data_IF_866105587941
#
_entry.id   IF_866105587941
#
_cell.length_a   1.000
_cell.length_b   1.000
_cell.length_c   1.000
_cell.angle_alpha   90.00
_cell.angle_beta   90.00
_cell.angle_gamma   90.00
#
_symmetry.space_group_name_H-M   'P 1'
#
loop_
_entity.id
_entity.type
_entity.pdbx_description
1 polymer ?
#
# COMPACT_ATOMS: atom_id res chain seq x y z
N UNK A 1 14.05 -64.39 60.84
CA UNK A 1 13.08 -63.76 59.67
C UNK A 1 13.00 -62.36 59.84
N UNK A 2 13.80 -61.69 59.34
CA UNK A 2 13.70 -60.10 58.81
C UNK A 2 13.26 -60.07 57.44
N UNK A 3 12.34 -59.12 57.44
CA UNK A 3 11.62 -58.54 55.89
C UNK A 3 12.52 -57.33 55.75
N UNK A 4 13.26 -57.50 55.11
CA UNK A 4 13.91 -55.81 54.43
C UNK A 4 12.67 -55.42 53.80
N UNK A 5 12.28 -54.10 54.13
CA UNK A 5 11.63 -52.98 53.53
C UNK A 5 12.38 -52.04 52.59
N UNK A 6 12.32 -52.36 51.41
CA UNK A 6 12.77 -51.88 50.35
C UNK A 6 12.10 -49.86 50.07
N UNK A 7 12.54 -48.56 50.16
CA UNK A 7 12.25 -47.84 50.19
C UNK A 7 12.48 -47.45 48.79
N UNK A 8 11.28 -47.38 48.02
CA UNK A 8 11.55 -46.50 46.79
C UNK A 8 11.45 -45.13 46.70
N UNK A 9 12.32 -44.26 46.38
CA UNK A 9 12.51 -43.29 46.43
C UNK A 9 11.79 -42.34 44.72
N UNK A 10 10.63 -42.23 44.72
CA UNK A 10 10.00 -41.64 43.72
C UNK A 10 10.33 -39.92 43.40
N UNK A 11 11.54 -39.86 42.48
CA UNK A 11 11.95 -38.56 42.13
C UNK A 11 10.75 -37.94 41.21
N UNK A 12 10.00 -37.05 41.53
CA UNK A 12 8.89 -36.32 41.12
C UNK A 12 9.67 -35.35 40.03
N UNK A 13 9.91 -35.56 39.24
CA UNK A 13 10.15 -34.03 37.97
C UNK A 13 8.79 -33.42 38.04
N UNK A 14 9.30 -32.52 38.64
CA UNK A 14 8.47 -31.14 38.23
C UNK A 14 8.58 -30.85 36.99
N UNK A 15 8.23 -30.90 35.76
CA UNK A 15 7.99 -30.12 34.49
C UNK A 15 7.63 -28.86 34.72
N UNK A 16 8.17 -27.77 35.12
CA UNK A 16 7.66 -26.52 34.76
C UNK A 16 7.59 -26.57 33.22
N UNK A 17 6.20 -26.52 32.80
CA UNK A 17 5.61 -25.71 31.50
C UNK A 17 5.66 -24.25 31.60
N UNK A 18 6.85 -23.47 31.12
CA UNK A 18 5.93 -22.21 31.34
C UNK A 18 5.34 -22.32 29.49
N UNK A 19 4.25 -22.59 29.86
CA UNK A 19 3.17 -21.46 29.09
C UNK A 19 3.70 -20.18 29.00
N UNK A 20 4.32 -20.01 28.22
CA UNK A 20 4.65 -18.79 26.87
C UNK A 20 3.46 -18.30 27.15
N UNK A 21 2.29 -17.86 27.58
CA UNK A 21 1.03 -16.94 27.27
C UNK A 21 1.42 -16.18 25.91
N UNK A 22 1.23 -16.34 24.80
CA UNK A 22 2.07 -14.78 23.91
C UNK A 22 0.66 -14.38 24.32
N UNK A 23 -0.02 -13.34 24.96
CA UNK A 23 -0.25 -12.69 24.94
C UNK A 23 -0.29 -11.83 23.40
N UNK A 24 -1.01 -12.15 22.22
CA UNK A 24 -1.75 -11.44 21.16
C UNK A 24 -2.29 -10.10 21.48
N UNK A 25 -1.37 -9.07 21.82
CA UNK A 25 -1.84 -8.06 21.80
C UNK A 25 -1.77 -7.64 20.60
N UNK A 26 -3.16 -7.59 20.68
CA UNK A 26 -3.82 -6.98 19.14
C UNK A 26 -3.46 -5.41 18.96
N UNK A 27 -2.31 -5.06 18.89
CA UNK A 27 -2.49 -3.33 18.82
C UNK A 27 -0.52 -3.27 18.16
N UNK A 28 -1.13 -1.85 17.55
CA UNK A 28 -0.33 -1.96 16.02
C UNK A 28 1.52 -1.66 16.68
N UNK A 29 2.15 -1.81 16.17
CA UNK A 29 3.64 -1.91 16.48
C UNK A 29 4.14 -0.50 16.73
N UNK A 30 4.78 0.09 17.49
CA UNK A 30 5.67 1.61 17.14
C UNK A 30 6.56 1.81 16.29
N UNK A 31 6.30 2.20 15.58
CA UNK A 31 7.48 3.00 14.42
C UNK A 31 9.07 2.72 15.01
N UNK A 32 9.85 2.14 14.67
CA UNK A 32 11.43 1.88 15.53
C UNK A 32 11.98 3.67 15.83
N UNK A 33 12.80 3.89 16.66
CA UNK A 33 13.25 5.36 16.58
C UNK A 33 14.51 5.53 16.04
N UNK A 34 14.90 4.61 15.35
CA UNK A 34 16.52 4.86 14.82
C UNK A 34 15.98 4.60 13.39
N UNK A 35 16.36 5.80 12.77
CA UNK A 35 16.79 6.34 11.59
C UNK A 35 17.51 5.99 10.76
N UNK A 36 17.56 4.66 10.01
CA UNK A 36 18.53 4.17 9.01
C UNK A 36 18.67 4.36 7.51
N UNK A 37 17.30 4.69 7.02
CA UNK A 37 17.53 5.39 5.52
C UNK A 37 18.52 5.85 4.79
N UNK A 38 18.77 7.16 5.81
CA UNK A 38 20.14 7.59 4.72
C UNK A 38 21.17 7.09 4.84
N UNK A 39 21.51 6.97 5.85
CA UNK A 39 22.64 6.06 5.78
C UNK A 39 22.95 4.89 5.35
N UNK A 40 22.03 4.24 4.74
CA UNK A 40 21.55 3.03 3.94
C UNK A 40 21.51 3.94 2.42
N UNK A 41 20.87 4.74 1.95
CA UNK A 41 21.02 5.41 0.39
C UNK A 41 22.41 5.54 0.62
N UNK A 42 23.09 6.48 1.29
CA UNK A 42 24.40 6.84 1.28
C UNK A 42 25.43 5.79 0.59
N UNK A 43 25.61 5.08 2.06
CA UNK A 43 26.56 4.05 2.16
C UNK A 43 26.42 2.98 0.45
N UNK A 44 25.27 2.56 0.66
CA UNK A 44 24.81 2.37 -0.84
C UNK A 44 25.50 2.48 -2.37
N UNK A 45 25.13 4.27 -2.27
CA UNK A 45 25.63 4.78 -3.60
C UNK A 45 24.02 4.63 -4.49
N UNK A 46 23.18 5.32 -4.02
CA UNK A 46 21.85 5.89 -4.60
C UNK A 46 21.64 7.20 -4.62
N UNK A 47 21.50 7.28 -5.80
CA UNK A 47 20.97 8.61 -6.91
C UNK A 47 20.13 8.61 -6.99
N UNK A 48 19.48 9.20 -7.02
CA UNK A 48 17.88 10.35 -6.99
C UNK A 48 17.88 10.19 -8.91
N UNK A 49 16.97 9.45 -8.79
CA UNK A 49 16.52 9.25 -10.71
C UNK A 49 15.30 9.20 -11.11
N UNK A 50 14.59 9.78 -10.25
CA UNK A 50 12.97 10.46 -10.36
C UNK A 50 12.56 11.30 -9.37
N UNK A 51 12.20 11.98 -9.32
CA UNK A 51 11.56 13.75 -8.36
C UNK A 51 9.84 14.07 -9.25
N UNK A 52 8.87 13.98 -8.09
CA UNK A 52 8.17 15.00 -8.37
C UNK A 52 7.67 15.54 -7.01
N UNK A 53 8.39 16.84 -6.80
CA UNK A 53 8.15 17.58 -5.88
C UNK A 53 6.38 18.66 -5.49
N UNK A 54 5.76 18.52 -6.73
CA UNK A 54 4.05 19.31 -7.00
C UNK A 54 4.51 20.66 -6.92
N UNK A 55 5.72 21.76 -7.34
CA UNK A 55 6.14 22.78 -7.28
C UNK A 55 4.90 23.42 -7.77
N UNK A 56 4.77 23.01 -8.92
CA UNK A 56 4.21 24.14 -10.12
C UNK A 56 2.23 24.33 -9.87
N UNK A 57 1.72 24.60 -10.68
CA UNK A 57 0.24 24.82 -10.59
C UNK A 57 -0.83 23.92 -11.21
N UNK A 58 -0.14 23.11 -12.01
CA UNK A 58 -0.77 21.77 -12.59
C UNK A 58 0.05 20.41 -12.37
N UNK A 59 -0.45 19.51 -12.76
CA UNK A 59 0.12 18.27 -13.23
C UNK A 59 1.06 17.82 -14.13
N UNK A 60 2.29 17.08 -13.86
CA UNK A 60 2.72 17.55 -15.07
C UNK A 60 2.51 15.84 -15.97
N UNK A 61 1.86 15.82 -16.96
CA UNK A 61 1.77 14.76 -17.83
C UNK A 61 2.87 14.33 -18.69
N UNK A 62 3.20 14.67 -18.69
CA UNK A 62 4.71 14.10 -19.25
C UNK A 62 5.21 13.03 -18.26
N UNK A 63 5.14 12.66 -16.53
CA UNK A 63 5.21 12.43 -15.60
C UNK A 63 4.55 11.14 -15.54
N UNK A 64 3.09 11.90 -15.45
CA UNK A 64 1.85 11.18 -14.82
C UNK A 64 0.71 11.13 -16.02
N UNK A 65 0.09 9.73 -15.85
CA UNK A 65 -1.09 8.96 -16.14
C UNK A 65 -1.79 9.28 -15.64
N UNK A 66 -3.13 10.14 -15.50
CA UNK A 66 -4.34 10.48 -14.73
C UNK A 66 -5.58 9.86 -15.30
N UNK A 67 -6.57 9.77 -14.43
CA UNK A 67 -8.03 9.03 -14.56
C UNK A 67 -8.02 7.58 -15.03
N UNK A 68 -9.03 6.88 -15.12
CA UNK A 68 -9.51 5.44 -15.11
C UNK A 68 -10.12 5.24 -16.14
N UNK A 69 -9.79 4.32 -17.20
CA UNK A 69 -9.84 3.70 -17.80
C UNK A 69 -11.38 3.37 -18.45
N UNK A 70 -12.39 3.09 -17.05
CA UNK A 70 -13.95 2.81 -16.95
C UNK A 70 -13.98 4.14 -15.84
N UNK A 71 -15.43 4.67 -15.74
CA UNK A 71 -15.95 5.58 -15.17
C UNK A 71 -16.09 5.40 -13.72
N UNK A 72 -16.10 3.86 -13.57
CA UNK A 72 -16.76 2.95 -11.90
C UNK A 72 -15.37 1.72 -11.66
N UNK A 73 -14.56 2.20 -11.12
CA UNK A 73 -14.49 1.26 -10.34
C UNK A 73 -14.87 1.09 -8.53
N UNK A 74 -14.88 -0.25 -8.05
CA UNK A 74 -15.31 -0.95 -6.80
C UNK A 74 -17.04 -0.19 -6.77
N UNK A 75 -17.00 1.13 -5.61
CA UNK A 75 -17.80 1.93 -5.44
C UNK A 75 -17.16 3.40 -5.47
N UNK A 76 -16.64 3.75 -6.34
CA UNK A 76 -16.19 4.93 -6.88
C UNK A 76 -16.67 5.51 -8.32
N UNK A 77 -16.47 6.71 -8.39
CA UNK A 77 -16.97 7.34 -10.21
C UNK A 77 -15.25 8.05 -10.04
N UNK A 78 -14.85 7.69 -11.31
CA UNK A 78 -13.07 8.10 -11.62
C UNK A 78 -13.44 9.45 -12.09
N UNK A 79 -12.62 10.59 -11.98
CA UNK A 79 -12.63 11.82 -13.04
C UNK A 79 -11.14 12.38 -12.79
N UNK A 80 -10.77 12.79 -13.84
CA UNK A 80 -9.54 13.73 -13.98
C UNK A 80 -10.38 15.09 -13.89
N UNK A 81 -10.83 15.38 -12.73
CA UNK A 81 -11.28 17.22 -12.86
C UNK A 81 -10.56 17.80 -11.60
N UNK A 82 -10.73 19.68 -11.49
CA UNK A 82 -10.40 20.04 -10.71
C UNK A 82 -10.53 19.84 -9.44
N UNK A 83 -12.03 19.42 -9.00
CA UNK A 83 -12.77 18.92 -7.95
C UNK A 83 -12.02 17.92 -7.25
N UNK A 84 -11.57 16.54 -8.33
CA UNK A 84 -10.67 15.45 -7.46
C UNK A 84 -9.46 15.33 -7.67
N UNK A 85 -8.81 15.66 -8.28
CA UNK A 85 -7.08 16.11 -8.97
C UNK A 85 -6.41 17.71 -9.41
N UNK A 86 -5.90 17.92 -8.43
CA UNK A 86 -4.98 19.11 -8.52
C UNK A 86 -3.88 19.17 -7.88
N UNK A 87 -2.79 20.32 -8.19
CA UNK A 87 -1.48 20.76 -7.49
C UNK A 87 -1.98 21.87 -7.07
N UNK A 88 -1.74 21.91 -6.22
CA UNK A 88 -1.46 23.50 -4.98
C UNK A 88 -0.48 23.29 -3.67
N UNK A 89 -0.25 24.78 -3.42
CA UNK A 89 0.21 24.74 -2.16
C UNK A 89 1.51 24.18 -2.64
N UNK A 90 2.26 23.71 -3.02
CA UNK A 90 3.58 22.26 -3.46
C UNK A 90 3.11 20.89 -3.30
N UNK A 91 1.61 20.47 -3.17
CA UNK A 91 1.10 19.35 -3.10
C UNK A 91 0.31 19.10 -4.13
N UNK A 92 0.41 17.76 -4.99
CA UNK A 92 -0.52 17.19 -5.36
C UNK A 92 -1.99 16.20 -4.27
N UNK A 93 -3.13 17.23 -4.38
CA UNK A 93 -4.25 16.66 -4.20
C UNK A 93 -5.11 15.52 -4.60
N UNK A 94 -5.55 13.99 -4.57
CA UNK A 94 -6.34 13.08 -4.73
C UNK A 94 -7.97 13.24 -3.74
N UNK A 95 -9.03 14.26 -4.27
CA UNK A 95 -9.85 14.91 -3.31
C UNK A 95 -10.75 13.75 -3.89
N UNK A 96 -11.76 13.49 -2.76
CA UNK A 96 -12.53 12.71 -2.53
C UNK A 96 -14.09 12.94 -2.35
N UNK A 97 -14.98 12.82 -2.82
CA UNK A 97 -15.90 13.70 -2.74
C UNK A 97 -17.53 13.35 -3.01
N UNK A 98 -18.30 13.90 -2.22
CA UNK A 98 -20.09 12.83 -2.41
C UNK A 98 -20.64 14.19 -3.12
N UNK A 99 -20.86 13.83 -4.69
CA UNK A 99 -21.58 14.42 -5.62
C UNK A 99 -22.63 13.91 -6.62
N UNK A 100 -23.66 14.66 -7.33
CA UNK A 100 -24.58 14.28 -8.25
C UNK A 100 -23.17 15.26 -9.62
N UNK A 101 -22.50 13.91 -10.00
CA UNK A 101 -21.82 14.48 -10.84
C UNK A 101 -22.09 13.52 -12.56
N UNK A 102 -21.19 13.56 -13.46
CA UNK A 102 -21.58 13.35 -14.81
C UNK A 102 -21.96 11.66 -14.75
N UNK A 103 -21.46 11.13 -13.72
CA UNK A 103 -21.68 9.86 -13.75
C UNK A 103 -22.92 9.30 -12.87
N UNK A 104 -23.74 10.60 -12.15
CA UNK A 104 -24.49 9.89 -10.98
C UNK A 104 -24.14 10.52 -9.63
N UNK A 105 -24.88 10.26 -9.06
CA UNK A 105 -24.84 10.33 -7.75
C UNK A 105 -24.13 9.64 -6.69
N UNK A 106 -22.64 9.81 -6.19
CA UNK A 106 -22.01 9.09 -5.39
C UNK A 106 -20.62 9.72 -5.14
N UNK A 107 -19.76 9.06 -5.01
CA UNK A 107 -18.10 9.19 -4.43
C UNK A 107 -17.22 9.24 -5.80
N UNK A 108 -16.52 10.74 -5.89
CA UNK A 108 -15.93 10.88 -6.72
C UNK A 108 -14.37 11.32 -6.34
N UNK A 109 -13.47 10.32 -7.03
CA UNK A 109 -12.19 10.59 -6.99
C UNK A 109 -11.34 10.52 -8.44
N UNK A 110 -10.00 9.70 -7.96
CA UNK A 110 -9.27 10.47 -8.68
C UNK A 110 -8.08 9.06 -8.61
N UNK A 111 -7.46 9.03 -10.18
CA UNK A 111 -6.20 8.05 -10.09
C UNK A 111 -4.78 8.51 -10.70
N UNK A 112 -3.71 8.42 -10.30
CA UNK A 112 -2.61 8.82 -10.61
C UNK A 112 -1.46 7.42 -10.68
N UNK A 113 -0.58 7.67 -12.03
CA UNK A 113 0.44 6.22 -12.33
C UNK A 113 1.11 7.13 -12.98
N UNK A 114 2.51 6.12 -13.37
CA UNK A 114 3.51 6.87 -13.64
C UNK A 114 3.95 5.66 -14.79
N UNK A 115 3.18 4.62 -15.16
CA UNK A 115 3.38 3.38 -16.22
C UNK A 115 3.99 3.86 -17.22
N UNK A 116 4.60 3.20 -18.09
CA UNK A 116 4.97 2.81 -19.11
C UNK A 116 4.33 2.83 -20.06
N UNK A 117 3.78 1.38 -20.03
CA UNK A 117 2.88 0.65 -20.68
C UNK A 117 1.40 1.47 -21.31
N UNK A 118 0.78 0.91 -22.64
CA UNK A 118 -0.15 1.51 -23.34
C UNK A 118 -1.67 1.25 -22.53
N UNK A 119 -1.57 0.17 -21.76
CA UNK A 119 -2.66 -0.94 -21.61
C UNK A 119 -3.11 -0.39 -19.61
N UNK A 120 -1.93 0.22 -18.97
CA UNK A 120 -2.63 0.59 -17.81
C UNK A 120 -3.70 1.01 -17.50
N UNK A 121 -4.37 1.35 -16.21
CA UNK A 121 -5.37 1.82 -15.97
C UNK A 121 -5.59 3.35 -16.34
N UNK A 122 -5.04 3.88 -16.22
CA UNK A 122 -4.99 5.93 -16.30
C UNK A 122 -4.67 5.83 -17.73
N UNK A 123 -5.85 6.86 -18.13
CA UNK A 123 -5.95 7.14 -19.82
C UNK A 123 -4.95 8.69 -20.30
N UNK A 124 -5.27 9.66 -19.24
CA UNK A 124 -5.46 11.04 -19.58
C UNK A 124 -3.13 11.20 -19.22
N UNK A 125 -2.57 11.59 -20.57
CA UNK A 125 -1.53 12.02 -20.31
C UNK A 125 -1.10 12.89 -21.48
N UNK A 126 -0.04 13.81 -21.74
CA UNK A 126 0.33 14.27 -22.53
C UNK A 126 1.05 13.92 -24.01
N UNK A 127 1.34 14.39 -24.79
CA UNK A 127 2.02 13.69 -26.11
C UNK A 127 3.13 13.05 -26.07
N UNK A 128 4.00 13.87 -25.16
CA UNK A 128 5.27 13.68 -24.29
C UNK A 128 5.21 13.14 -23.74
N UNK A 129 4.35 12.14 -23.16
CA UNK A 129 4.71 10.84 -21.85
C UNK A 129 5.59 10.63 -21.78
N UNK A 130 6.59 10.00 -21.10
CA UNK A 130 7.15 9.30 -20.71
C UNK A 130 7.32 8.53 -19.68
N UNK A 131 6.20 8.72 -18.68
CA UNK A 131 5.94 8.13 -17.40
C UNK A 131 7.41 7.57 -16.78
N UNK A 132 7.34 6.42 -16.23
CA UNK A 132 8.49 6.01 -15.36
C UNK A 132 7.93 4.20 -14.45
N UNK A 133 9.06 4.05 -15.04
CA UNK A 133 9.49 2.16 -14.27
C UNK A 133 10.39 1.58 -14.11
N UNK A 134 11.12 1.65 -12.71
CA UNK A 134 12.35 0.75 -12.58
C UNK A 134 12.27 -0.62 -12.06
N UNK A 135 13.45 -1.18 -12.51
CA UNK A 135 13.61 -2.55 -11.69
C UNK A 135 14.88 -2.28 -10.17
N UNK A 136 14.27 -2.55 -9.04
CA UNK A 136 15.06 -2.30 -7.91
C UNK A 136 15.24 -0.56 -7.54
N UNK A 137 15.58 -0.36 -6.55
CA UNK A 137 15.38 1.13 -5.75
C UNK A 137 14.87 1.38 -4.48
N UNK A 138 14.91 2.30 -4.38
CA UNK A 138 13.97 2.80 -2.99
C UNK A 138 13.09 3.99 -3.32
N UNK A 139 11.80 3.87 -3.32
CA UNK A 139 10.84 4.41 -3.54
C UNK A 139 10.09 5.19 -2.44
N UNK A 140 9.89 6.05 -2.40
CA UNK A 140 8.98 7.24 -1.71
C UNK A 140 8.38 7.96 -1.64
N UNK A 141 6.81 8.00 -0.83
CA UNK A 141 6.17 9.06 -1.17
C UNK A 141 6.04 9.85 0.17
N UNK A 142 5.97 10.85 0.43
CA UNK A 142 5.33 12.16 1.49
C UNK A 142 4.39 12.38 1.29
N UNK A 143 3.05 11.84 2.34
CA UNK A 143 1.93 11.79 2.54
C UNK A 143 1.30 12.10 3.75
N UNK A 144 -0.12 12.65 3.36
CA UNK A 144 -1.56 12.92 4.62
C UNK A 144 -2.51 12.10 4.08
N UNK A 145 -2.80 10.85 4.77
CA UNK A 145 -4.06 10.19 4.18
C UNK A 145 -5.56 10.89 5.00
N UNK A 146 -6.40 10.64 3.94
CA UNK A 146 -7.78 11.21 4.41
C UNK A 146 -8.33 10.44 5.86
N UNK A 147 -8.71 11.41 6.16
CA UNK A 147 -9.21 11.32 7.82
C UNK A 147 -10.98 10.70 7.55
N UNK A 148 -11.31 9.55 7.46
CA UNK A 148 -12.65 8.57 6.59
C UNK A 148 -12.45 6.93 6.49
N UNK A 149 -13.50 6.83 6.68
CA UNK A 149 -13.91 5.50 6.37
C UNK A 149 -14.33 4.77 5.11
N UNK A 150 -13.96 3.99 4.74
CA UNK A 150 -14.04 3.58 3.60
C UNK A 150 -13.61 4.07 2.00
N UNK A 151 -12.66 5.13 2.53
CA UNK A 151 -12.15 5.54 0.92
C UNK A 151 -10.71 5.47 1.77
N UNK A 152 -10.11 4.91 0.94
CA UNK A 152 -8.76 4.25 0.98
C UNK A 152 -7.54 4.42 0.15
N UNK A 153 -6.80 5.24 0.89
CA UNK A 153 -5.92 5.93 -0.17
C UNK A 153 -4.79 4.95 -0.43
N UNK A 154 -3.86 4.75 -1.47
CA UNK A 154 -2.74 4.01 -0.92
C UNK A 154 -1.08 4.75 -1.96
N UNK A 155 -0.49 4.16 -1.78
CA UNK A 155 1.24 4.70 -2.42
C UNK A 155 1.83 3.08 -2.46
N UNK A 156 1.58 2.64 -3.95
CA UNK A 156 1.94 1.54 -4.33
C UNK A 156 2.28 1.25 -5.65
N UNK A 157 3.25 0.07 -6.05
CA UNK A 157 4.05 -0.33 -6.97
C UNK A 157 3.17 -1.39 -7.89
N UNK A 158 3.24 -1.76 -8.88
CA UNK A 158 2.35 -2.70 -10.45
C UNK A 158 3.62 -3.35 -11.09
N UNK A 159 3.87 -4.10 -11.72
CA UNK A 159 4.32 -4.65 -12.79
C UNK A 159 4.01 -3.94 -13.81
N UNK A 160 5.01 -2.87 -14.67
CA UNK A 160 4.88 -2.22 -15.93
C UNK A 160 5.65 -3.53 -17.31
N UNK A 161 5.78 -4.58 -16.71
CA UNK A 161 6.09 -4.98 -18.06
C UNK A 161 5.52 -6.42 -17.38
N UNK A 162 5.40 -7.67 -18.95
CA UNK A 162 5.02 -9.17 -18.56
C UNK A 162 3.57 -9.01 -17.95
N UNK A 163 3.33 -10.49 -17.37
CA UNK A 163 2.05 -10.68 -16.89
C UNK A 163 1.76 -10.41 -14.97
N UNK A 164 3.11 -10.39 -14.61
CA UNK A 164 3.61 -9.94 -13.47
C UNK A 164 1.83 -10.66 -11.89
N UNK A 165 1.05 -10.14 -11.59
CA UNK A 165 0.21 -10.33 -10.99
C UNK A 165 -1.14 -11.69 -11.61
N UNK A 166 -0.39 -12.16 -12.85
CA UNK A 166 -1.43 -13.30 -13.98
C UNK A 166 -1.46 -14.42 -12.97
N UNK A 167 -2.42 -15.44 -12.81
CA UNK A 167 -2.37 -16.37 -12.56
C UNK A 167 -0.79 -17.29 -13.66
N UNK A 168 -0.58 -16.57 -14.69
CA UNK A 168 0.41 -17.36 -15.69
C UNK A 168 1.80 -17.35 -15.02
N UNK A 169 2.08 -16.77 -13.60
CA UNK A 169 3.34 -16.87 -13.00
C UNK A 169 3.52 -18.53 -13.27
N UNK A 170 4.19 -18.75 -14.11
CA UNK A 170 4.86 -20.22 -14.84
C UNK A 170 6.22 -21.01 -13.57
N UNK A 171 6.90 -19.96 -12.76
CA UNK A 171 7.48 -20.08 -11.87
C UNK A 171 7.37 -20.60 -10.34
N UNK A 172 5.82 -19.48 -10.35
CA UNK A 172 5.21 -19.45 -8.94
C UNK A 172 6.20 -19.29 -7.97
N UNK A 173 6.89 -18.23 -8.15
CA UNK A 173 7.53 -17.05 -7.77
C UNK A 173 6.83 -15.67 -8.26
N UNK A 174 7.73 -14.44 -7.03
CA UNK A 174 7.31 -12.87 -7.57
C UNK A 174 8.17 -12.81 -8.58
N UNK A 175 8.84 -13.55 -9.51
CA UNK A 175 9.92 -12.81 -10.51
C UNK A 175 9.71 -11.89 -11.37
N UNK A 176 8.19 -12.20 -11.93
CA UNK A 176 7.55 -11.61 -13.21
C UNK A 176 6.92 -10.77 -12.27
N UNK A 177 7.01 -10.26 -11.45
CA UNK A 177 5.85 -9.13 -10.70
C UNK A 177 5.83 -8.93 -9.31
N UNK A 178 5.17 -8.53 -8.74
CA UNK A 178 4.90 -8.16 -7.43
C UNK A 178 4.24 -6.75 -6.95
N UNK A 179 2.77 -6.45 -6.94
CA UNK A 179 2.11 -6.01 -5.81
C UNK A 179 3.16 -5.26 -4.96
N UNK A 180 3.16 -4.26 -5.05
CA UNK A 180 4.36 -3.71 -3.63
C UNK A 180 3.24 -2.59 -2.92
N UNK A 181 2.25 -3.03 -1.68
CA UNK A 181 1.35 -1.52 -1.53
C UNK A 181 2.42 -1.02 -0.11
N UNK A 182 3.17 -0.13 -0.19
CA UNK A 182 4.06 0.72 0.50
C UNK A 182 3.17 1.21 1.37
N UNK A 183 2.10 1.82 1.00
CA UNK A 183 0.89 2.77 1.96
C UNK A 183 -0.01 2.09 1.78
N UNK A 184 -0.82 1.50 2.56
CA UNK A 184 -2.78 2.02 2.55
C UNK A 184 -3.35 2.58 4.02
N UNK A 185 -4.49 3.18 3.66
CA UNK A 185 -4.55 3.34 4.79
C UNK A 185 -6.52 4.26 4.23
N UNK A 186 -7.32 3.72 5.21
CA UNK A 186 -7.47 3.28 6.61
C UNK A 186 -6.97 1.59 6.31
N UNK A 187 -6.47 1.30 7.39
CA UNK A 187 -6.37 -0.28 7.21
C UNK A 187 -7.42 -1.26 8.37
N UNK A 188 -8.18 -2.02 7.56
CA UNK A 188 -9.46 -2.38 8.52
C UNK A 188 -10.67 -1.62 8.62
N UNK A 189 -10.47 -0.37 9.37
CA UNK A 189 -11.87 0.17 9.45
C UNK A 189 -11.34 1.58 10.26
N UNK A 190 -11.88 2.59 9.79
CA UNK A 190 -11.04 3.91 10.48
C UNK A 190 -11.76 3.76 11.59
N UNK A 191 -10.62 4.36 12.21
CA UNK A 191 -10.67 4.65 13.83
C UNK A 191 -9.67 5.96 14.10
N UNK A 192 -9.99 7.33 14.53
CA UNK A 192 -8.98 7.98 15.13
C UNK A 192 -7.88 7.67 16.01
N UNK A 193 -8.13 6.67 17.10
CA UNK A 193 -7.23 6.03 17.83
C UNK A 193 -6.54 4.53 16.83
N UNK A 194 -6.43 4.49 15.28
CA UNK A 194 -6.46 3.60 14.65
C UNK A 194 -5.35 3.85 13.50
N UNK A 195 -4.60 5.09 13.91
CA UNK A 195 -3.97 5.88 12.94
C UNK A 195 -2.61 4.49 12.63
N UNK A 196 -2.71 3.94 11.90
CA UNK A 196 -1.74 2.82 10.90
C UNK A 196 -1.39 2.35 9.68
N UNK A 197 -0.39 1.59 9.11
CA UNK A 197 0.00 1.55 8.05
C UNK A 197 0.22 -0.04 8.44
N UNK A 198 0.27 -0.76 7.13
CA UNK A 198 0.83 -2.06 6.68
C UNK A 198 1.19 -1.76 5.63
N UNK A 199 2.56 -2.83 5.71
CA UNK A 199 2.60 -2.82 3.95
C UNK A 199 2.23 -4.26 3.67
N UNK A 200 2.01 -4.75 1.82
CA UNK A 200 1.81 -5.82 1.46
C UNK A 200 2.39 -5.81 0.45
N UNK A 201 2.82 -7.58 0.21
CA UNK A 201 3.12 -7.96 -0.96
C UNK A 201 1.64 -8.88 -2.06
N UNK A 202 1.31 -8.33 -2.66
CA UNK A 202 0.85 -9.65 -3.64
C UNK A 202 1.54 -10.11 -4.79
N UNK A 203 1.46 -11.20 -5.04
CA UNK A 203 2.20 -11.90 -6.11
C UNK A 203 0.74 -13.06 -6.53
N UNK A 204 1.40 -13.45 -7.79
CA UNK A 204 0.04 -14.48 -8.44
C UNK A 204 -2.03 -13.80 -8.24
N UNK A 205 -1.82 -13.51 -8.73
CA UNK A 205 -3.52 -13.12 -8.97
C UNK A 205 -4.30 -12.77 -7.26
N UNK A 206 -3.27 -12.57 -6.56
CA UNK A 206 -3.34 -12.01 -5.41
C UNK A 206 -4.23 -13.10 -4.14
N UNK A 207 -3.68 -14.36 -4.42
CA UNK A 207 -3.99 -15.77 -3.56
C UNK A 207 -3.32 -15.28 -2.17
N UNK A 208 -4.30 -16.18 -0.86
CA UNK A 208 -3.59 -15.72 0.26
C UNK A 208 -2.37 -17.10 0.41
N UNK A 209 -2.14 -17.27 -0.74
CA UNK A 209 -0.44 -18.84 -0.55
C UNK A 209 0.31 -17.61 -1.30
N UNK A 210 0.29 -16.58 -1.76
CA UNK A 210 0.79 -15.36 -2.73
C UNK A 210 1.42 -14.41 -1.99
N UNK A 211 0.14 -13.83 -1.31
CA UNK A 211 0.26 -12.66 -0.64
C UNK A 211 1.29 -12.36 1.01
N UNK A 212 1.82 -11.77 1.45
CA UNK A 212 2.66 -11.47 2.28
C UNK A 212 2.74 -10.19 3.16
N UNK A 213 2.36 -10.26 4.37
CA UNK A 213 2.05 -8.72 5.15
C UNK A 213 2.78 -8.66 6.30
N UNK A 214 3.10 -7.46 6.66
CA UNK A 214 3.96 -6.97 7.79
C UNK A 214 2.95 -7.02 8.97
N UNK A 215 3.34 -6.72 10.13
CA UNK A 215 2.65 -6.33 11.07
C UNK A 215 1.94 -4.88 10.70
N UNK A 216 1.00 -4.53 11.55
CA UNK A 216 0.63 -3.44 11.60
C UNK A 216 1.37 -2.16 12.73
N UNK A 217 1.76 -0.87 11.70
CA UNK A 217 2.42 -0.26 12.05
C UNK A 217 1.73 1.12 12.68
N UNK A 218 1.47 1.75 13.91
CA UNK A 218 1.18 2.78 14.29
C UNK A 218 1.84 4.18 13.82
N UNK A 219 1.25 4.75 13.08
CA UNK A 219 2.02 6.14 12.45
C UNK A 219 0.93 7.30 13.18
N UNK A 220 1.21 7.96 13.94
CA UNK A 220 0.34 9.07 15.05
C UNK A 220 0.21 10.06 14.16
N UNK A 221 -1.35 10.75 14.14
CA UNK A 221 -1.00 12.14 13.13
C UNK A 221 -1.18 11.78 11.57
N UNK A 222 -1.06 10.82 11.23
CA UNK A 222 -0.95 10.18 9.58
C UNK A 222 -2.41 11.25 8.82
N UNK A 223 -3.07 11.68 9.49
CA UNK A 223 -4.34 12.05 8.99
C UNK A 223 -4.37 13.42 9.05
N UNK A 224 -2.91 14.64 9.73
CA UNK A 224 -2.92 15.81 9.61
C UNK A 224 -1.48 16.00 9.55
N UNK A 225 -0.63 15.79 9.69
CA UNK A 225 0.50 15.69 9.06
C UNK A 225 1.79 14.49 8.07
N UNK A 226 2.65 15.13 7.71
CA UNK A 226 3.11 14.63 6.52
C UNK A 226 4.43 13.80 7.10
N UNK A 227 4.19 12.25 6.84
CA UNK A 227 4.84 11.04 7.02
C UNK A 227 5.61 10.48 5.59
N UNK A 228 6.69 9.95 6.05
CA UNK A 228 7.05 9.61 4.49
C UNK A 228 7.07 7.91 4.53
N UNK A 229 6.63 7.32 3.62
CA UNK A 229 6.77 5.56 3.13
C UNK A 229 7.70 5.30 2.43
N UNK A 230 8.29 4.54 2.65
CA UNK A 230 9.08 4.27 1.22
C UNK A 230 9.37 2.39 1.84
N UNK A 231 9.82 2.04 0.44
CA UNK A 231 10.46 0.47 -0.06
C UNK A 231 11.46 0.72 -0.48
N UNK A 232 12.88 -0.16 -0.44
CA UNK A 232 14.24 -0.59 -0.56
C UNK A 232 14.07 -1.61 -1.34
N UNK A 233 13.57 -2.07 -2.89
CA UNK A 233 13.72 -2.98 -3.61
C UNK A 233 15.20 -3.32 -3.73
N UNK A 234 15.41 -4.30 -3.84
CA UNK A 234 16.81 -4.91 -3.99
C UNK A 234 16.46 -6.37 -4.97
N UNK A 235 17.91 -6.66 -5.56
CA UNK A 235 17.82 -8.13 -5.88
C UNK A 235 17.46 -9.25 -4.77
N UNK A 236 17.51 -8.98 -3.68
CA UNK A 236 17.24 -9.94 -2.73
C UNK A 236 16.23 -10.13 -2.09
N UNK A 237 15.79 -8.95 -1.50
CA UNK A 237 14.85 -8.37 -0.44
C UNK A 237 13.94 -7.17 -0.88
N UNK A 238 12.60 -6.86 0.05
CA UNK A 238 12.54 -5.43 0.24
C UNK A 238 12.41 -5.12 1.41
N UNK A 239 12.87 -3.71 1.61
CA UNK A 239 13.12 -3.06 3.00
C UNK A 239 12.07 -1.89 3.08
N UNK A 240 11.40 -1.88 3.97
CA UNK A 240 9.98 -0.86 3.97
C UNK A 240 10.61 0.39 5.26
N UNK A 241 9.75 1.56 4.73
CA UNK A 241 10.45 2.57 5.84
C UNK A 241 9.28 3.43 6.02
N UNK A 242 9.06 3.98 7.22
CA UNK A 242 7.88 4.82 7.51
C UNK A 242 9.59 5.87 8.49
N UNK A 243 8.73 6.90 7.99
CA UNK A 243 9.88 8.35 8.37
C UNK A 243 11.44 7.85 8.47
N UNK A 244 11.72 7.30 7.57
CA UNK A 244 13.37 6.98 7.16
C UNK A 244 13.52 6.08 8.72
N UNK A 245 12.47 5.12 9.53
CA UNK A 245 12.64 3.94 10.35
C UNK A 245 12.43 2.93 9.68
N UNK A 246 13.34 1.54 9.48
CA UNK A 246 12.73 0.27 9.01
C UNK A 246 11.53 0.02 10.19
N UNK A 247 10.68 -0.98 9.14
CA UNK A 247 9.78 -1.23 10.06
C UNK A 247 9.18 -2.71 9.17
N UNK A 248 9.66 -2.76 7.88
CA UNK A 248 9.46 -4.67 7.73
C UNK A 248 10.51 -4.94 6.78
N UNK A 249 11.13 -6.15 6.81
CA UNK A 249 11.88 -6.88 5.53
C UNK A 249 11.64 -7.88 5.39
N UNK A 250 11.61 -8.46 4.22
CA UNK A 250 11.18 -9.85 3.60
C UNK A 250 11.68 -10.41 2.22
N UNK A 251 11.95 -11.47 1.91
CA UNK A 251 12.43 -12.08 0.97
C UNK A 251 10.72 -12.49 -0.10
N UNK A 252 9.67 -11.82 0.39
CA UNK A 252 8.61 -12.31 0.44
C UNK A 252 8.18 -14.34 0.12
N UNK A 253 7.90 -13.86 1.44
CA UNK A 253 7.64 -15.48 2.10
C UNK A 253 6.35 -15.77 2.67
N UNK A 254 5.77 -16.76 2.15
CA UNK A 254 4.95 -16.87 2.62
C UNK A 254 4.58 -18.63 2.90
N UNK A 255 4.44 -18.82 3.97
CA UNK A 255 4.19 -20.00 4.77
C UNK A 255 5.28 -20.76 4.73
N UNK A 256 6.16 -20.45 4.59
CA UNK A 256 7.63 -20.62 4.96
C UNK A 256 8.31 -20.98 3.95
N UNK A 257 7.84 -20.29 2.06
CA UNK A 257 8.22 -20.75 1.16
C UNK A 257 8.13 -19.05 0.77
N UNK A 258 9.57 -19.37 0.07
CA UNK A 258 10.50 -17.73 -0.36
C UNK A 258 9.92 -17.68 -1.30
N UNK A 259 9.05 -16.71 -1.87
CA UNK A 259 8.50 -16.74 -3.49
C UNK A 259 9.28 -15.87 -3.80
N UNK A 260 10.65 -14.85 -3.66
CA UNK A 260 11.30 -14.07 -3.77
C UNK A 260 10.53 -12.87 -4.36
N UNK A 261 11.76 -11.75 -4.86
CA UNK A 261 11.46 -10.18 -5.09
C UNK A 261 10.96 -10.48 -6.84
N UNK A 262 10.32 -8.89 -7.06
CA UNK A 262 10.28 -8.74 -8.79
C UNK A 262 11.13 -8.58 -9.08
N UNK A 263 11.23 -8.97 -10.68
CA UNK A 263 12.84 -8.91 -11.24
C UNK A 263 12.44 -7.68 -12.42
N UNK A 264 11.03 -7.75 -12.74
CA UNK A 264 10.35 -6.42 -13.68
C UNK A 264 10.85 -5.51 -13.82
N UNK A 265 10.28 -4.07 -14.48
CA UNK A 265 10.20 -2.99 -13.95
C UNK A 265 9.15 -2.58 -13.31
N UNK A 266 8.66 -1.84 -11.82
CA UNK A 266 7.53 -1.50 -12.30
C UNK A 266 7.20 0.08 -11.90
N UNK A 267 6.39 0.45 -11.91
CA UNK A 267 5.36 1.88 -11.76
C UNK A 267 5.19 1.69 -10.46
N UNK A 268 5.04 3.58 -10.18
CA UNK A 268 4.27 4.09 -9.08
C UNK A 268 2.84 4.30 -9.00
N UNK A 269 1.96 3.78 -8.38
CA UNK A 269 0.87 4.33 -8.32
C UNK A 269 0.39 5.93 -7.15
N UNK A 270 -0.48 6.49 -7.53
CA UNK A 270 -1.50 7.17 -5.88
C UNK A 270 -2.96 7.08 -6.14
N UNK A 271 -3.48 6.24 -5.26
CA UNK A 271 -4.85 6.16 -5.78
C UNK A 271 -5.57 6.42 -4.54
N UNK A 272 -6.58 6.63 -4.69
CA UNK A 272 -7.76 6.45 -3.50
C UNK A 272 -8.91 5.82 -4.50
N UNK A 273 -9.68 4.69 -3.72
CA UNK A 273 -10.21 3.95 -4.18
C UNK A 273 -11.35 3.83 -2.66
N UNK A 274 -12.90 3.78 -3.37
CA UNK A 274 -13.51 3.87 -2.59
C UNK A 274 -14.41 2.29 -2.38
N UNK A 275 -15.01 1.48 -0.93
CA UNK A 275 -14.89 0.72 -0.47
C UNK A 275 -16.11 0.22 -1.02
N UNK A 276 -16.50 -1.46 -1.46
CA UNK A 276 -17.50 -1.48 -2.31
C UNK A 276 -17.19 -2.44 -3.63
N UNK A 277 -18.19 -2.26 -4.29
CA UNK A 277 -18.18 -3.30 -5.66
C UNK A 277 -18.90 -2.22 -6.87
N UNK A 278 -18.55 -2.53 -7.99
CA UNK A 278 -19.62 -2.14 -9.16
C UNK A 278 -20.93 -3.16 -9.52
N UNK A 279 -21.88 -3.08 -9.37
CA UNK A 279 -22.74 -4.13 -10.02
C UNK A 279 -22.72 -4.37 -11.24
N UNK A 280 -23.16 -5.27 -11.71
CA UNK A 280 -23.52 -5.43 -13.70
C UNK A 280 -23.89 -4.48 -14.06
N UNK A 281 -24.75 -3.80 -13.54
CA UNK A 281 -25.49 -2.65 -14.89
C UNK A 281 -24.48 -1.86 -14.42
N UNK A 282 -23.58 -1.53 -13.90
CA UNK A 282 -22.32 -0.35 -13.63
C UNK A 282 -22.59 0.25 -12.52
N UNK A 283 -23.27 0.29 -11.50
CA UNK A 283 -23.72 0.82 -10.13
C UNK A 283 -22.86 0.88 -9.49
N UNK A 284 -22.24 2.11 -8.83
CA UNK A 284 -21.55 1.64 -7.76
C UNK A 284 -22.16 0.82 -6.22
N UNK A 285 -21.77 -0.06 -5.61
CA UNK A 285 -22.37 -0.57 -4.49
C UNK A 285 -21.37 -0.10 -3.27
N UNK A 286 -21.49 0.79 -2.35
CA UNK A 286 -20.74 1.43 -1.40
C UNK A 286 -21.08 0.47 -0.22
N UNK A 287 -19.78 -0.38 0.69
CA UNK A 287 -19.49 -0.60 1.71
C UNK A 287 -19.36 -2.18 1.95
N UNK A 288 -19.74 -2.99 1.20
CA UNK A 288 -19.51 -4.15 0.82
C UNK A 288 -19.22 -5.08 -0.34
N UNK A 289 -18.67 -6.04 -0.02
CA UNK A 289 -18.76 -7.13 -1.05
C UNK A 289 -19.58 -7.66 -1.90
N UNK A 290 -19.40 -8.26 -3.41
CA UNK A 290 -20.74 -8.67 -4.20
C UNK A 290 -21.06 -9.84 -3.43
N UNK A 291 -20.78 -10.63 -2.21
CA UNK A 291 -21.03 -11.20 -1.65
C UNK A 291 -22.24 -10.83 -0.16
N UNK A 292 -22.23 -9.61 -0.18
CA UNK A 292 -22.65 -8.91 1.12
C UNK A 292 -21.73 -8.69 2.23
N UNK A 293 -21.14 -9.40 2.48
CA UNK A 293 -20.11 -9.16 3.58
C UNK A 293 -19.48 -7.52 3.80
N UNK A 294 -19.78 -7.02 5.11
CA UNK A 294 -18.87 -6.02 4.93
C UNK A 294 -17.35 -5.24 4.06
N UNK A 295 -17.24 -4.63 3.69
CA UNK A 295 -15.63 -4.10 3.12
C UNK A 295 -14.84 -3.84 4.26
N UNK A 296 -13.55 -4.61 3.48
CA UNK A 296 -12.42 -4.44 5.04
C UNK A 296 -12.33 -3.74 5.48
N UNK A 297 -12.57 -2.52 4.97
CA UNK A 297 -11.58 -0.83 5.41
C UNK A 297 -12.49 0.11 5.71
N UNK A 298 -14.03 -0.69 5.57
CA UNK A 298 -15.29 -0.28 5.86
C UNK A 298 -16.38 0.19 4.68
N UNK A 299 -17.26 1.39 5.23
CA UNK A 299 -18.57 1.74 4.72
C UNK A 299 -17.97 3.64 4.51
N UNK A 300 -18.07 3.64 3.30
CA UNK A 300 -17.47 5.28 2.88
C UNK A 300 -19.14 5.96 2.93
N UNK A 301 -19.96 5.04 3.15
CA UNK A 301 -21.56 6.29 3.30
C UNK A 301 -21.96 6.59 4.82
N UNK A 302 -20.89 6.10 5.44
CA UNK A 302 -21.09 6.52 7.00
C UNK A 302 -19.94 8.17 7.28
N UNK A 303 -19.07 8.59 6.07
CA UNK A 303 -19.23 9.82 5.86
C UNK A 303 -19.65 10.71 6.15
N UNK A 304 -19.50 11.85 6.34
CA UNK A 304 -20.13 13.17 6.13
C UNK A 304 -20.08 13.38 4.15
N UNK A 305 -20.91 13.34 3.28
CA UNK A 305 -21.06 13.55 2.24
C UNK A 305 -21.03 15.37 2.11
N UNK A 306 -21.08 15.71 3.01
CA UNK A 306 -21.09 17.36 2.64
C UNK A 306 -19.85 17.95 2.69
N UNK A 307 -18.82 17.23 3.14
CA UNK A 307 -17.20 17.29 3.25
C UNK A 307 -16.73 16.36 1.79
N UNK A 308 -15.34 16.99 1.75
CA UNK A 308 -14.37 15.83 0.81
C UNK A 308 -13.05 15.75 2.11
N UNK A 309 -12.48 14.56 1.38
CA UNK A 309 -11.35 14.18 1.97
C UNK A 309 -10.24 13.98 0.94
N UNK A 310 -9.16 14.98 1.94
CA UNK A 310 -7.92 14.75 0.58
C UNK A 310 -7.01 13.93 1.26
N UNK A 311 -6.50 13.18 0.28
CA UNK A 311 -4.96 12.04 0.03
C UNK A 311 -4.09 13.14 -0.77
N UNK A 312 -3.13 13.66 0.61
CA UNK A 312 -2.93 15.24 -0.15
C UNK A 312 -0.95 14.77 -0.10
N UNK A 313 -0.16 14.57 -1.11
CA UNK A 313 1.27 13.96 -1.65
C UNK A 313 1.91 15.11 -1.45
N UNK A 314 3.19 15.60 -1.00
CA UNK A 314 4.08 16.19 -0.81
C UNK A 314 4.92 16.16 -2.07
N UNK A 315 5.35 14.84 -2.24
CA UNK A 315 6.70 14.46 -3.06
C UNK A 315 6.50 13.17 -3.10
N UNK A 316 7.08 12.98 -4.69
CA UNK A 316 7.16 11.38 -4.55
C UNK A 316 8.86 11.15 -5.23
N UNK A 317 9.86 10.27 -4.53
CA UNK A 317 11.09 9.88 -5.06
C UNK A 317 11.45 8.80 -5.42
N UNK A 318 12.22 8.29 -6.08
CA UNK A 318 12.83 7.43 -6.73
C UNK A 318 14.86 7.61 -6.47
N UNK A 319 15.33 6.66 -5.89
CA UNK A 319 16.70 6.65 -6.33
C UNK A 319 17.20 5.48 -6.26
N UNK A 320 18.04 4.91 -7.40
CA UNK A 320 19.03 4.14 -7.44
C UNK A 320 20.65 3.60 -7.37
N UNK A 321 21.11 2.50 -7.51
CA UNK A 321 22.50 2.62 -7.38
C UNK A 321 23.17 3.00 -8.56
N UNK A 322 23.71 4.13 -8.42
CA UNK A 322 24.74 4.46 -9.70
C UNK A 322 25.33 2.81 -10.12
N UNK A 323 25.67 3.24 -11.80
CA UNK A 323 26.03 2.41 -12.70
C UNK A 323 27.53 2.32 -12.24
#
# INVERSE_FOLDING_TARGET
>A
MKKKIATVICAAFICVLLAATLCSCSGALKIPKEKTLDKVLKEGGYELVFEDDFDGDSIDYTKWKTGYSTPVRRAGYYEDSKDTLFVSDGNLTIRTLYKDGQFGEGWYTSWVETATREDSAAVKRSEDYEGFSATYGYFEARCIAPPCEGIWSAFWLMPDEGTGMSSDDVQGTGADGVEIDVMESPWKSFSKDKEANVHVLHGDGYSATKSEKSSMYRVPDMYSEFHTYGVLWTEEEYVFYIDGAETWRTKHTVNGETLGVSKVNEYMLLTVEVAGYTAEDGTPVPGINADGTPFWCGDPMKNDKTKHYDFIIDYVRVYRKGA
#
